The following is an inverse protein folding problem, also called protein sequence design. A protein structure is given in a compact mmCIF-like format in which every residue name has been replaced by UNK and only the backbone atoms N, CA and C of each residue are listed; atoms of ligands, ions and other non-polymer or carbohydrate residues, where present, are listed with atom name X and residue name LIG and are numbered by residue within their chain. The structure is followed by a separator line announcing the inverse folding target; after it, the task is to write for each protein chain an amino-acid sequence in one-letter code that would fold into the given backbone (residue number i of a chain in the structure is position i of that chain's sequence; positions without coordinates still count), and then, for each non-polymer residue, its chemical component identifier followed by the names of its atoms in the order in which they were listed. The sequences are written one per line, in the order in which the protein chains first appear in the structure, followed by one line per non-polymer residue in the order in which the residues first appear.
data_IF_936675315221
#
_entry.id   IF_936675315221
#
_cell.length_a   1.000
_cell.length_b   1.000
_cell.length_c   1.000
_cell.angle_alpha   90.00
_cell.angle_beta   90.00
_cell.angle_gamma   90.00
#
_symmetry.space_group_name_H-M   'P 1'
#
loop_
_entity.id
_entity.type
_entity.pdbx_description
1 polymer ?
#
# COMPACT_ATOMS: atom_id res chain seq x y z
N UNK A 1 0.87 8.54 28.85
CA UNK A 1 1.55 7.69 28.07
C UNK A 1 0.60 6.63 27.01
N UNK A 2 -0.31 5.78 27.21
CA UNK A 2 -1.28 5.48 26.93
C UNK A 2 -2.36 6.01 25.61
N UNK A 3 -2.57 7.72 26.38
CA UNK A 3 -3.19 8.45 25.62
C UNK A 3 -2.54 8.96 24.58
N UNK A 4 -1.31 9.25 24.33
CA UNK A 4 -0.43 9.45 23.38
C UNK A 4 -0.31 8.17 21.75
N UNK A 5 -0.51 7.17 22.22
CA UNK A 5 -0.81 6.47 21.20
C UNK A 5 -2.16 6.16 20.63
N UNK A 6 -3.62 6.23 21.60
CA UNK A 6 -4.04 6.39 21.19
C UNK A 6 -4.84 7.53 20.14
N UNK A 7 -4.14 8.18 20.51
CA UNK A 7 -4.02 9.88 19.49
C UNK A 7 -2.97 9.29 18.30
N UNK A 8 -2.14 8.62 18.23
CA UNK A 8 -1.29 8.98 16.92
C UNK A 8 -2.08 7.78 16.24
N UNK A 9 -2.46 6.75 16.74
CA UNK A 9 -3.56 5.78 15.87
C UNK A 9 -4.47 6.35 15.63
N UNK A 10 -5.48 7.40 16.19
CA UNK A 10 -6.35 7.94 15.62
C UNK A 10 -6.28 8.79 14.68
N UNK A 11 -4.80 10.07 15.06
CA UNK A 11 -4.52 11.29 14.18
C UNK A 11 -4.40 10.45 12.53
N UNK A 12 -3.53 9.29 12.55
CA UNK A 12 -3.28 8.17 11.50
C UNK A 12 -4.46 7.83 10.57
N UNK A 13 -5.41 6.94 11.32
CA UNK A 13 -6.64 7.19 10.74
C UNK A 13 -7.25 8.26 10.25
N UNK A 14 -7.58 9.16 11.07
CA UNK A 14 -7.83 10.50 10.50
C UNK A 14 -6.80 11.23 9.19
N UNK A 15 -5.87 11.32 9.55
CA UNK A 15 -4.91 11.83 8.09
C UNK A 15 -5.17 11.06 6.89
N UNK A 16 -5.37 9.62 6.71
CA UNK A 16 -5.33 8.66 5.93
C UNK A 16 -6.68 9.45 5.47
N UNK A 17 -7.89 9.10 6.11
CA UNK A 17 -9.01 9.84 5.97
C UNK A 17 -9.43 10.89 5.06
N UNK A 18 -8.46 12.09 5.50
CA UNK A 18 -8.55 13.35 5.02
C UNK A 18 -7.57 13.43 3.72
N UNK A 19 -6.69 12.90 3.40
CA UNK A 19 -5.79 12.52 1.81
C UNK A 19 -6.74 11.74 1.09
N UNK A 20 -7.38 10.58 1.71
CA UNK A 20 -8.27 9.86 0.96
C UNK A 20 -9.33 10.54 0.87
N UNK A 21 -9.96 11.66 1.13
CA UNK A 21 -11.14 12.38 1.01
C UNK A 21 -10.66 13.77 -0.06
N UNK A 22 -9.08 14.24 0.08
CA UNK A 22 -8.40 14.88 -1.11
C UNK A 22 -8.59 14.43 -2.50
N UNK A 23 -8.16 12.62 -2.01
CA UNK A 23 -7.98 12.36 -3.47
C UNK A 23 -9.27 11.24 -4.04
N UNK A 24 -10.60 12.35 -3.22
CA UNK A 24 -11.52 11.36 -3.44
C UNK A 24 -11.85 9.65 -3.49
N UNK A 25 -11.43 9.38 -2.86
CA UNK A 25 -11.32 8.15 -2.44
C UNK A 25 -12.36 7.52 -1.63
N UNK A 26 -12.89 8.65 -0.73
CA UNK A 26 -13.59 8.71 0.41
C UNK A 26 -15.23 8.53 0.57
N UNK A 27 -16.14 7.90 0.09
CA UNK A 27 -17.26 8.18 -0.13
C UNK A 27 -18.19 8.23 1.20
N UNK A 28 -17.56 8.22 2.37
CA UNK A 28 -18.14 8.38 3.34
C UNK A 28 -17.34 8.97 4.94
N UNK A 29 -18.33 9.41 5.74
CA UNK A 29 -17.79 10.49 6.45
C UNK A 29 -17.46 10.28 8.00
N UNK A 30 -16.97 11.06 8.49
CA UNK A 30 -16.26 10.71 10.11
C UNK A 30 -17.00 11.34 11.28
N UNK A 31 -17.42 10.65 11.70
CA UNK A 31 -17.99 11.39 13.45
C UNK A 31 -16.83 11.48 14.08
N UNK A 32 -16.78 13.11 14.33
CA UNK A 32 -15.72 13.29 15.86
C UNK A 32 -16.67 12.75 17.18
N UNK A 33 -17.78 12.95 17.14
CA UNK A 33 -18.32 12.42 18.44
C UNK A 33 -18.22 10.67 18.71
N UNK A 34 -18.11 10.51 17.81
CA UNK A 34 -17.79 8.77 18.36
C UNK A 34 -16.69 8.34 17.50
N UNK A 35 -15.52 8.60 16.73
CA UNK A 35 -14.70 8.45 16.68
C UNK A 35 -15.08 7.16 15.23
N UNK A 36 -15.94 7.18 14.67
CA UNK A 36 -16.39 5.87 13.95
C UNK A 36 -16.48 6.78 12.52
N UNK A 37 -16.14 5.91 11.76
CA UNK A 37 -16.73 6.04 9.93
C UNK A 37 -18.25 5.55 9.72
N UNK A 38 -19.07 6.81 9.18
CA UNK A 38 -20.47 6.51 9.29
C UNK A 38 -20.69 6.77 7.24
N UNK A 39 -21.69 6.28 7.11
CA UNK A 39 -22.72 6.76 5.41
C UNK A 39 -22.63 7.97 5.59
N UNK A 40 -21.95 8.72 4.47
CA UNK A 40 -22.48 9.87 4.05
C UNK A 40 -23.03 10.18 2.44
N UNK A 41 -24.35 10.84 2.40
CA UNK A 41 -24.84 10.77 1.45
C UNK A 41 -24.10 11.90 0.59
N UNK A 42 -23.56 13.36 1.45
CA UNK A 42 -22.99 14.23 0.98
C UNK A 42 -21.41 13.61 0.22
N UNK A 43 -21.04 12.97 0.54
CA UNK A 43 -19.35 12.78 0.06
C UNK A 43 -19.45 11.48 -0.93
N UNK A 44 -20.56 10.67 -0.81
CA UNK A 44 -21.00 9.85 -2.15
C UNK A 44 -21.56 10.41 -3.08
N UNK A 45 -22.07 11.51 -3.19
CA UNK A 45 -22.69 12.51 -4.44
C UNK A 45 -21.18 13.33 -4.95
N UNK A 46 -20.34 13.85 -3.54
CA UNK A 46 -19.46 14.41 -3.91
C UNK A 46 -17.90 13.52 -5.05
N UNK A 47 -18.47 12.08 -4.56
CA UNK A 47 -17.41 11.45 -5.46
C UNK A 47 -17.92 11.05 -6.51
N UNK A 48 -19.48 10.84 -6.75
CA UNK A 48 -20.46 10.29 -8.05
C UNK A 48 -20.19 11.11 -9.48
N UNK A 49 -19.88 12.57 -8.80
CA UNK A 49 -20.10 13.98 -9.34
C UNK A 49 -18.20 13.93 -10.16
N UNK A 50 -17.77 13.80 -9.43
CA UNK A 50 -16.29 13.84 -9.54
C UNK A 50 -15.71 12.25 -10.62
N UNK A 51 -16.79 11.33 -10.71
CA UNK A 51 -16.45 10.22 -11.32
C UNK A 51 -17.00 10.51 -12.44
N UNK A 52 -18.20 11.74 -12.62
CA UNK A 52 -18.87 11.79 -13.87
C UNK A 52 -17.60 13.04 -14.38
N UNK A 53 -16.77 14.07 -13.75
CA UNK A 53 -16.45 14.88 -13.90
C UNK A 53 -15.02 14.21 -14.86
N UNK A 54 -14.10 13.31 -14.00
CA UNK A 54 -12.88 12.68 -14.74
C UNK A 54 -13.64 11.95 -15.97
N UNK A 55 -14.39 11.40 -16.19
CA UNK A 55 -14.88 10.72 -17.08
C UNK A 55 -15.45 11.26 -18.57
N UNK A 56 -15.34 12.66 -18.08
CA UNK A 56 -16.27 13.61 -19.21
C UNK A 56 -15.19 14.84 -19.67
N UNK A 57 -14.25 15.17 -18.60
CA UNK A 57 -13.45 16.53 -18.76
C UNK A 57 -12.10 16.01 -19.28
N UNK A 58 -11.38 14.45 -18.54
CA UNK A 58 -9.88 14.04 -18.40
C UNK A 58 -10.01 13.97 -20.34
N UNK A 59 -10.69 12.96 -20.63
CA UNK A 59 -10.37 11.93 -22.20
C UNK A 59 -10.67 13.67 -22.94
N UNK A 60 -11.38 14.68 -23.28
CA UNK A 60 -11.85 16.20 -23.85
C UNK A 60 -10.34 16.91 -24.04
N UNK A 61 -9.94 16.69 -22.57
CA UNK A 61 -8.78 18.03 -22.61
C UNK A 61 -7.46 17.62 -22.99
N UNK A 62 -7.08 16.04 -22.26
CA UNK A 62 -5.88 15.47 -22.41
C UNK A 62 -5.25 14.81 -23.43
N UNK A 63 -6.60 14.06 -24.34
CA UNK A 63 -6.05 13.60 -25.77
C UNK A 63 -5.78 14.55 -26.48
N UNK A 64 -6.45 15.60 -27.00
CA UNK A 64 -5.97 16.59 -27.72
C UNK A 64 -4.53 17.52 -27.36
N UNK A 65 -4.35 17.20 -26.07
CA UNK A 65 -3.27 18.19 -25.53
C UNK A 65 -2.02 16.87 -25.84
N UNK A 66 -2.40 15.95 -25.62
CA UNK A 66 -1.22 14.52 -26.01
C UNK A 66 -0.80 14.67 -27.64
N UNK A 67 -1.75 14.75 -28.48
CA UNK A 67 -1.96 14.43 -29.51
C UNK A 67 -1.17 15.35 -30.59
N UNK A 68 -1.57 16.44 -29.79
CA UNK A 68 -0.76 18.08 -30.13
C UNK A 68 0.95 17.90 -29.88
N UNK A 69 1.16 17.83 -28.31
CA UNK A 69 2.58 17.99 -28.20
C UNK A 69 2.88 16.71 -28.81
N UNK A 70 2.75 15.22 -28.91
CA UNK A 70 3.44 14.24 -29.45
C UNK A 70 4.04 14.37 -30.79
N UNK A 71 2.98 14.69 -31.64
CA UNK A 71 2.96 15.12 -32.98
C UNK A 71 3.88 16.15 -32.61
N UNK A 72 4.53 17.26 -32.45
CA UNK A 72 5.15 18.28 -32.06
C UNK A 72 6.53 17.79 -32.29
N UNK A 73 6.72 16.37 -31.22
CA UNK A 73 7.76 16.00 -30.62
C UNK A 73 8.78 14.93 -31.70
N UNK A 74 7.67 14.19 -32.14
CA UNK A 74 7.95 12.91 -32.34
C UNK A 74 7.48 12.53 -33.65
N UNK A 75 8.47 12.15 -34.72
CA UNK A 75 8.14 11.64 -36.38
C UNK A 75 7.16 10.39 -36.94
N UNK A 76 7.41 9.26 -35.43
CA UNK A 76 6.63 8.31 -36.23
C UNK A 76 4.62 8.07 -35.49
N UNK A 77 4.08 7.53 -35.92
CA UNK A 77 2.53 7.51 -35.43
C UNK A 77 2.72 6.56 -34.20
N UNK A 78 3.64 5.38 -34.24
CA UNK A 78 3.96 4.37 -33.03
C UNK A 78 3.84 5.35 -31.72
N UNK A 79 5.07 6.54 -31.56
CA UNK A 79 5.14 7.08 -30.15
C UNK A 79 3.87 7.94 -29.76
N UNK A 80 3.34 8.09 -30.75
CA UNK A 80 1.94 9.14 -30.63
C UNK A 80 1.12 8.05 -29.98
N UNK A 81 0.95 6.59 -30.44
CA UNK A 81 -0.13 6.01 -30.38
C UNK A 81 0.55 5.54 -29.07
N UNK A 82 1.46 5.00 -28.24
CA UNK A 82 1.85 4.63 -27.22
C UNK A 82 1.35 5.65 -26.26
N UNK A 83 1.98 6.90 -25.81
CA UNK A 83 1.30 8.47 -25.09
C UNK A 83 -0.32 8.25 -24.79
N UNK A 84 -0.80 8.09 -25.89
CA UNK A 84 -2.05 8.26 -26.47
C UNK A 84 -2.66 6.94 -25.16
N UNK A 85 -2.42 6.22 -25.19
CA UNK A 85 -2.67 4.89 -25.30
C UNK A 85 -2.31 4.90 -23.58
N UNK A 86 -1.44 5.35 -23.20
CA UNK A 86 -0.74 5.53 -21.58
C UNK A 86 -1.93 6.32 -21.08
N UNK A 87 -1.75 7.69 -21.67
CA UNK A 87 -2.80 8.45 -21.15
C UNK A 87 -4.40 7.88 -20.86
N UNK A 88 -4.67 7.41 -21.85
CA UNK A 88 -6.25 7.03 -21.80
C UNK A 88 -6.09 5.88 -20.82
N UNK A 89 -5.71 5.19 -20.67
CA UNK A 89 -5.52 3.58 -19.82
C UNK A 89 -5.19 3.92 -18.18
N UNK A 90 -4.33 5.26 -18.05
CA UNK A 90 -4.60 5.46 -16.48
C UNK A 90 -5.63 6.15 -16.43
N UNK A 91 -6.57 7.35 -17.31
CA UNK A 91 -8.01 7.41 -17.21
C UNK A 91 -8.37 6.40 -16.48
N UNK A 92 -8.90 5.56 -17.46
CA UNK A 92 -9.84 4.31 -17.14
C UNK A 92 -9.32 3.81 -15.79
N UNK A 93 -8.22 3.59 -15.50
CA UNK A 93 -7.67 3.05 -13.91
C UNK A 93 -8.51 3.50 -12.99
N UNK A 94 -8.43 4.99 -12.88
CA UNK A 94 -8.87 6.18 -12.04
C UNK A 94 -10.43 6.16 -11.88
N UNK A 95 -11.12 5.51 -13.53
CA UNK A 95 -12.60 5.57 -13.06
C UNK A 95 -12.89 4.39 -12.11
N UNK A 96 -12.13 3.39 -13.14
CA UNK A 96 -12.20 1.55 -11.86
C UNK A 96 -12.29 1.65 -10.52
N UNK A 97 -10.86 2.67 -10.67
CA UNK A 97 -10.89 2.60 -8.57
C UNK A 97 -12.02 3.61 -8.42
N UNK A 98 -12.40 4.93 -8.80
CA UNK A 98 -13.53 5.33 -8.15
C UNK A 98 -14.57 4.87 -7.80
N UNK A 99 -15.29 3.80 -8.88
CA UNK A 99 -16.18 3.01 -8.77
C UNK A 99 -15.90 1.85 -7.78
N UNK A 100 -14.98 1.41 -7.84
CA UNK A 100 -14.60 0.18 -6.92
C UNK A 100 -14.70 0.77 -5.32
N UNK A 101 -14.18 2.02 -5.00
CA UNK A 101 -14.19 2.53 -4.04
C UNK A 101 -15.64 3.20 -3.05
N UNK A 102 -16.70 3.15 -4.01
CA UNK A 102 -17.68 3.77 -3.88
C UNK A 102 -19.16 2.24 -3.87
N UNK A 103 -18.70 1.05 -4.49
CA UNK A 103 -19.08 -0.26 -4.33
C UNK A 103 -18.88 -0.48 -3.38
N UNK A 104 -17.29 -0.65 -2.80
CA UNK A 104 -16.87 -0.94 -1.40
C UNK A 104 -17.03 -0.23 0.21
N UNK A 105 -17.47 0.50 -0.47
CA UNK A 105 -17.88 1.74 0.65
C UNK A 105 -18.30 1.48 2.12
N UNK A 106 -19.37 0.20 1.83
CA UNK A 106 -19.51 -0.04 3.29
C UNK A 106 -18.64 -1.46 3.29
N UNK A 107 -18.38 -2.15 3.42
CA UNK A 107 -17.31 -3.00 3.30
C UNK A 107 -15.83 -2.27 4.23
N UNK A 108 -15.71 -1.22 3.66
CA UNK A 108 -14.42 -0.04 4.28
C UNK A 108 -15.23 0.77 5.39
N UNK A 109 -15.88 1.15 5.37
CA UNK A 109 -16.28 1.44 6.74
C UNK A 109 -16.44 0.65 7.77
N UNK A 110 -17.01 -0.59 7.89
CA UNK A 110 -17.22 -1.66 8.41
C UNK A 110 -15.81 -2.32 9.00
N UNK A 111 -14.82 -1.81 7.94
CA UNK A 111 -13.75 -2.69 8.23
C UNK A 111 -13.08 -1.55 8.88
N UNK A 112 -12.62 -0.20 8.92
CA UNK A 112 -11.90 0.88 9.57
C UNK A 112 -12.77 0.82 11.00
N UNK A 113 -13.84 0.78 11.35
CA UNK A 113 -14.41 0.90 12.48
C UNK A 113 -14.08 -0.45 13.37
N UNK A 114 -13.96 -2.06 12.54
CA UNK A 114 -13.65 -3.02 13.68
C UNK A 114 -11.94 -2.87 14.02
N UNK A 115 -11.36 -1.98 13.02
CA UNK A 115 -9.92 -1.98 13.16
C UNK A 115 -9.96 -0.97 14.33
N UNK A 116 -10.82 0.16 14.61
CA UNK A 116 -10.60 0.77 15.52
C UNK A 116 -10.84 0.31 17.14
N UNK A 117 -11.98 -0.70 17.13
CA UNK A 117 -12.39 -1.68 18.39
C UNK A 117 -11.50 -2.48 18.84
N UNK A 118 -10.77 -3.01 17.64
CA UNK A 118 -9.19 -3.98 18.14
C UNK A 118 -7.98 -3.20 18.28
N UNK A 119 -7.87 -1.72 18.03
CA UNK A 119 -6.58 -0.86 18.06
C UNK A 119 -6.83 -0.46 19.74
N UNK A 120 -8.02 -0.35 20.06
CA UNK A 120 -8.61 -0.05 21.60
C UNK A 120 -8.71 -1.32 22.40
N UNK A 121 -8.55 -2.39 22.09
CA UNK A 121 -8.70 -3.49 22.65
C UNK A 121 -7.44 -3.97 23.14
N UNK A 122 -6.38 -3.83 22.11
CA UNK A 122 -4.76 -4.06 22.02
C UNK A 122 -3.85 -3.05 22.97
N UNK A 123 -4.61 -1.66 23.20
CA UNK A 123 -4.01 -0.68 23.64
C UNK A 123 -4.23 -0.79 25.56
N UNK A 124 -5.85 -1.63 25.82
CA UNK A 124 -6.37 -1.61 26.82
C UNK A 124 -5.53 -2.74 27.74
N UNK A 125 -4.53 -3.84 27.13
CA UNK A 125 -4.07 -4.39 27.35
C UNK A 125 -2.63 -4.57 27.87
N UNK A 126 -1.58 -3.59 27.40
CA UNK A 126 -0.63 -2.94 27.02
C UNK A 126 -0.23 -1.76 28.22
N UNK A 127 1.11 -2.08 28.86
CA UNK A 127 1.36 -1.12 29.91
C UNK A 127 2.56 -0.30 29.20
N UNK A 128 3.22 -1.27 28.09
CA UNK A 128 4.50 -0.11 27.21
C UNK A 128 4.57 -0.67 25.95
N UNK A 129 4.24 0.37 25.21
CA UNK A 129 4.34 0.00 23.37
C UNK A 129 5.42 0.24 22.66
N UNK A 130 5.78 -0.61 22.25
CA UNK A 130 6.94 -1.01 20.98
C UNK A 130 7.42 -0.37 19.92
N UNK A 131 8.27 0.32 19.40
CA UNK A 131 8.10 0.64 17.60
C UNK A 131 7.22 1.77 17.35
N UNK A 132 7.13 2.74 18.55
CA UNK A 132 5.98 3.95 17.94
C UNK A 132 6.97 5.04 17.42
N UNK A 133 8.34 5.06 17.49
CA UNK A 133 8.52 5.75 16.28
C UNK A 133 8.70 5.36 14.75
N UNK A 134 9.04 3.92 14.82
CA UNK A 134 9.19 3.42 13.74
C UNK A 134 7.79 3.06 12.87
N UNK A 135 6.38 3.18 13.87
CA UNK A 135 4.74 3.06 13.37
C UNK A 135 4.77 4.94 12.79
N UNK A 136 5.06 5.96 13.69
CA UNK A 136 5.11 7.41 13.43
C UNK A 136 5.90 7.93 12.21
N UNK A 137 7.11 7.32 11.32
CA UNK A 137 7.91 7.83 10.56
C UNK A 137 7.85 7.21 9.55
N UNK A 138 7.42 5.88 9.13
CA UNK A 138 7.28 5.20 8.22
C UNK A 138 6.24 5.66 7.03
N UNK A 139 5.07 5.48 7.59
CA UNK A 139 4.15 6.11 7.18
C UNK A 139 4.32 7.67 6.05
N UNK A 140 4.83 8.42 7.56
CA UNK A 140 4.90 9.41 6.88
C UNK A 140 5.68 10.14 5.87
N UNK A 141 7.05 8.48 5.56
CA UNK A 141 7.80 8.87 4.77
C UNK A 141 7.27 8.35 2.91
N UNK A 142 6.14 7.88 3.32
CA UNK A 142 5.37 6.77 2.45
C UNK A 142 4.96 8.22 1.75
N UNK A 143 3.97 8.94 2.70
CA UNK A 143 3.17 10.19 2.07
C UNK A 143 4.50 11.08 1.54
N UNK A 144 5.17 11.37 1.94
CA UNK A 144 6.36 11.87 1.81
C UNK A 144 6.79 11.97 0.35
N UNK A 145 7.43 10.87 0.28
CA UNK A 145 7.46 10.05 -0.97
C UNK A 145 6.65 10.31 -2.28
N UNK A 146 5.37 9.94 -1.89
CA UNK A 146 4.40 9.93 -2.76
C UNK A 146 4.38 11.92 -3.55
N UNK A 147 4.46 12.91 -2.23
CA UNK A 147 4.47 13.91 -2.84
C UNK A 147 5.64 14.12 -3.70
N UNK A 148 7.01 14.17 -3.36
CA UNK A 148 8.42 13.96 -3.59
C UNK A 148 8.20 13.55 -5.22
N UNK A 149 7.46 12.60 -6.01
CA UNK A 149 7.33 12.05 -6.89
C UNK A 149 6.40 13.18 -8.03
N UNK A 150 5.10 13.70 -6.86
CA UNK A 150 4.56 14.10 -8.03
C UNK A 150 4.76 15.98 -8.11
N UNK A 151 5.60 16.53 -7.01
CA UNK A 151 6.67 17.43 -7.67
C UNK A 151 7.83 17.30 -8.43
N UNK A 152 8.35 16.28 -8.42
CA UNK A 152 9.37 15.65 -9.69
C UNK A 152 8.57 15.96 -11.07
N UNK A 153 7.55 14.98 -11.10
CA UNK A 153 6.82 14.83 -12.25
C UNK A 153 6.40 16.19 -12.70
N UNK A 154 5.67 16.97 -12.14
CA UNK A 154 5.17 18.66 -12.41
C UNK A 154 6.51 19.03 -12.67
N UNK A 155 7.72 19.07 -12.11
CA UNK A 155 8.94 20.16 -11.97
C UNK A 155 9.64 20.23 -13.36
N UNK A 156 9.61 18.67 -13.51
CA UNK A 156 9.89 18.36 -15.11
C UNK A 156 9.49 18.63 -16.20
N UNK A 157 8.55 18.99 -16.50
CA UNK A 157 7.02 19.69 -17.42
C UNK A 157 7.77 21.19 -17.52
N UNK A 158 8.14 22.13 -16.35
CA UNK A 158 7.93 23.45 -15.84
C UNK A 158 9.61 23.88 -16.53
N UNK A 159 10.84 22.78 -16.51
CA UNK A 159 12.15 22.90 -17.21
C UNK A 159 11.76 22.78 -18.88
N UNK A 160 10.91 22.79 -19.44
CA UNK A 160 10.47 22.70 -20.61
C UNK A 160 10.24 23.97 -21.15
N UNK A 161 11.40 24.56 -21.97
CA UNK A 161 10.81 26.14 -22.60
C UNK A 161 9.91 26.68 -23.60
N UNK A 162 9.33 27.94 -23.37
CA UNK A 162 7.87 27.97 -23.96
C UNK A 162 6.81 27.58 -23.41
N UNK A 163 6.41 27.76 -21.87
CA UNK A 163 5.11 27.44 -21.64
C UNK A 163 4.21 28.23 -21.15
N UNK A 164 2.95 28.20 -22.16
CA UNK A 164 1.59 29.36 -21.69
C UNK A 164 1.00 28.92 -20.61
N UNK A 165 -0.33 29.78 -19.98
CA UNK A 165 -0.61 29.27 -18.64
C UNK A 165 -1.45 28.34 -18.65
N UNK A 166 -2.08 28.31 -20.49
CA UNK A 166 -3.09 26.92 -21.17
C UNK A 166 -2.29 25.88 -20.63
N UNK A 167 -1.07 26.06 -21.27
CA UNK A 167 -0.19 24.62 -21.16
C UNK A 167 0.02 23.84 -19.54
N UNK A 168 0.10 24.95 -18.69
CA UNK A 168 0.33 24.53 -17.05
C UNK A 168 -1.02 23.48 -16.82
N UNK A 169 -1.75 24.54 -17.01
CA UNK A 169 -3.35 23.71 -16.88
C UNK A 169 -3.86 22.40 -17.33
N UNK A 170 -3.19 22.16 -18.53
CA UNK A 170 -3.74 20.71 -19.20
C UNK A 170 -2.27 20.03 -18.08
N UNK A 171 -1.55 20.26 -17.93
CA UNK A 171 -0.25 19.44 -17.50
C UNK A 171 -0.72 18.98 -15.78
N UNK A 172 -1.13 19.91 -15.30
CA UNK A 172 -1.71 19.83 -13.85
C UNK A 172 -3.11 18.56 -13.68
N UNK A 173 -3.71 18.70 -15.41
CA UNK A 173 -4.95 17.74 -15.43
C UNK A 173 -4.13 16.31 -15.50
N UNK A 174 -3.15 16.49 -16.50
CA UNK A 174 -3.30 14.84 -17.21
C UNK A 174 -2.00 14.35 -15.53
N UNK A 175 -1.49 14.97 -14.63
CA UNK A 175 -0.89 14.33 -13.72
C UNK A 175 -1.41 14.23 -12.34
N UNK A 176 -3.34 14.57 -12.50
CA UNK A 176 -3.91 14.12 -11.53
C UNK A 176 -3.84 12.44 -11.43
N UNK A 177 -4.48 11.72 -12.32
CA UNK A 177 -4.68 10.20 -12.59
C UNK A 177 -3.48 9.97 -11.45
N UNK A 178 -2.29 10.08 -12.33
CA UNK A 178 -0.80 9.25 -11.87
C UNK A 178 -1.04 9.63 -10.70
N UNK A 179 -1.23 10.61 -10.04
CA UNK A 179 -1.14 11.51 -8.45
C UNK A 179 -1.79 10.01 -7.35
N UNK A 180 -3.58 9.99 -8.25
CA UNK A 180 -4.66 9.08 -7.34
C UNK A 180 -4.35 7.98 -7.17
N UNK A 181 -3.13 7.34 -8.63
CA UNK A 181 -3.55 6.09 -8.75
C UNK A 181 -1.78 5.36 -7.55
N UNK A 182 -0.85 6.48 -7.54
CA UNK A 182 -0.12 6.39 -6.73
C UNK A 182 -0.49 6.42 -5.40
N UNK A 183 -1.17 7.36 -5.24
CA UNK A 183 -1.63 7.62 -3.53
C UNK A 183 -2.58 6.10 -2.81
N UNK A 184 -3.27 5.80 -3.83
CA UNK A 184 -3.85 4.31 -3.70
C UNK A 184 -2.72 2.90 -3.13
N UNK A 185 -1.94 3.54 -4.04
CA UNK A 185 -0.61 1.98 -3.68
C UNK A 185 0.02 2.31 -2.61
N UNK A 186 -0.07 3.77 -2.03
CA UNK A 186 0.72 4.71 -0.59
C UNK A 186 -0.68 4.32 0.51
N UNK A 187 -1.98 3.89 0.27
CA UNK A 187 -2.51 4.39 1.03
C UNK A 187 -2.65 2.65 1.81
N UNK A 188 -2.35 1.63 0.47
CA UNK A 188 -2.32 0.39 1.18
C UNK A 188 -1.18 -0.38 1.57
N UNK A 189 -0.04 0.15 1.36
CA UNK A 189 1.40 -0.11 2.04
C UNK A 189 1.02 0.74 3.60
N UNK A 190 0.45 1.98 3.43
CA UNK A 190 0.36 2.30 5.08
C UNK A 190 -0.93 1.41 5.82
N UNK A 191 -1.37 1.13 5.51
CA UNK A 191 -2.34 0.18 6.14
C UNK A 191 -1.54 -1.39 6.40
N UNK A 192 -1.04 -1.31 5.60
CA UNK A 192 -0.69 -2.77 6.25
C UNK A 192 0.47 -2.76 7.02
N UNK A 193 1.48 -1.31 6.98
CA UNK A 193 2.51 -1.13 7.79
C UNK A 193 1.50 -0.91 9.37
N UNK A 194 0.34 -0.60 9.08
CA UNK A 194 -0.46 -0.66 10.54
C UNK A 194 -0.75 -1.61 10.92
N UNK A 195 -1.10 -2.93 10.39
CA UNK A 195 -1.45 -4.30 10.58
C UNK A 195 -0.38 -4.87 11.02
N UNK A 196 0.85 -4.46 10.53
CA UNK A 196 2.20 -5.19 11.00
C UNK A 196 2.59 -4.09 12.24
N UNK A 197 2.07 -3.18 12.60
CA UNK A 197 2.17 -2.92 14.20
C UNK A 197 1.47 -3.65 15.22
N UNK A 198 0.36 -3.78 14.87
CA UNK A 198 -0.55 -4.78 15.26
C UNK A 198 0.31 -6.08 15.88
N UNK A 199 0.46 -6.64 14.85
CA UNK A 199 1.07 -7.92 15.20
C UNK A 199 2.52 -7.90 16.03
N UNK A 200 3.24 -6.78 15.72
CA UNK A 200 4.29 -6.34 16.87
C UNK A 200 4.01 -6.50 18.12
N UNK A 201 2.56 -6.15 18.30
CA UNK A 201 2.29 -5.49 19.80
C UNK A 201 1.90 -7.29 20.06
N UNK A 202 1.32 -7.82 19.82
CA UNK A 202 0.77 -9.33 19.86
C UNK A 202 2.00 -10.20 20.51
N UNK A 203 3.61 -9.66 19.23
CA UNK A 203 4.83 -11.08 19.19
C UNK A 203 5.46 -10.16 21.14
N UNK A 204 5.10 -8.62 20.74
CA UNK A 204 5.91 -7.92 22.27
C UNK A 204 5.28 -9.03 23.82
N UNK A 205 3.59 -8.35 23.66
CA UNK A 205 2.66 -9.31 24.73
C UNK A 205 3.56 -10.97 24.72
N UNK A 206 3.35 -12.00 23.88
CA UNK A 206 3.16 -13.55 24.25
C UNK A 206 5.11 -13.59 24.46
N UNK A 207 6.09 -12.40 24.11
CA UNK A 207 7.21 -12.77 25.32
C UNK A 207 7.20 -11.79 26.76
N UNK A 208 6.18 -10.92 26.54
CA UNK A 208 6.20 -10.69 28.20
C UNK A 208 5.82 -11.55 28.98
N UNK A 209 4.56 -11.72 28.25
CA UNK A 209 3.83 -13.32 28.99
C UNK A 209 4.62 -14.37 29.76
N UNK A 210 5.75 -14.98 28.88
CA UNK A 210 6.67 -16.00 28.33
C UNK A 210 7.77 -15.60 29.48
N UNK A 211 8.20 -14.36 29.48
CA UNK A 211 9.42 -14.38 30.59
C UNK A 211 8.88 -14.14 32.11
N UNK A 212 7.65 -14.47 32.20
CA UNK A 212 6.92 -14.34 33.76
C UNK A 212 7.78 -16.31 34.41
N UNK A 213 7.50 -16.65 33.26
CA UNK A 213 8.01 -17.94 33.72
C UNK A 213 9.52 -18.24 33.54
N UNK A 214 10.44 -17.69 32.27
CA UNK A 214 11.57 -17.83 32.22
C UNK A 214 12.36 -17.32 33.96
N UNK A 215 11.42 -15.98 34.44
CA UNK A 215 12.40 -15.28 35.57
C UNK A 215 11.77 -15.83 36.96
N UNK A 216 11.20 -17.02 36.91
CA UNK A 216 10.95 -17.87 38.47
C UNK A 216 11.79 -18.24 39.07
N UNK A 217 12.30 -18.29 39.65
CA UNK A 217 13.52 -18.61 41.06
C UNK A 217 13.57 -20.09 40.61
N UNK A 218 14.89 -20.68 40.61
CA UNK A 218 14.92 -22.14 40.81
C UNK A 218 14.22 -22.95 42.39
N UNK A 219 14.28 -22.02 43.11
CA UNK A 219 13.62 -22.45 44.07
C UNK A 219 11.88 -22.52 44.42
N UNK A 220 11.83 -21.86 43.43
CA UNK A 220 9.83 -21.46 43.46
C UNK A 220 9.19 -22.89 43.87
N UNK A 221 7.96 -22.58 44.67
CA UNK A 221 7.05 -23.94 45.08
C UNK A 221 6.36 -24.61 43.64
N UNK A 222 6.28 -26.12 43.86
CA UNK A 222 5.50 -26.51 42.64
C UNK A 222 4.19 -25.89 42.31
N UNK A 223 3.25 -25.42 43.73
CA UNK A 223 1.66 -24.80 43.67
C UNK A 223 2.21 -23.13 42.90
N UNK A 224 3.04 -23.03 43.11
CA UNK A 224 3.64 -21.19 42.70
C UNK A 224 4.09 -21.07 41.36
N UNK A 225 4.24 -22.41 40.70
CA UNK A 225 5.21 -22.72 39.17
C UNK A 225 3.86 -22.75 38.71
N UNK A 226 2.64 -23.69 38.82
CA UNK A 226 1.94 -23.83 38.74
C UNK A 226 0.57 -22.94 38.47
N UNK A 227 0.32 -22.18 39.23
CA UNK A 227 -0.06 -20.94 39.35
C UNK A 227 0.07 -19.82 38.16
N UNK A 228 1.79 -19.86 37.97
CA UNK A 228 2.24 -18.74 37.46
C UNK A 228 1.79 -19.88 35.95
N UNK A 229 2.39 -20.61 35.57
CA UNK A 229 1.92 -21.20 34.23
C UNK A 229 0.50 -21.35 33.90
N UNK A 230 -0.55 -21.74 34.81
CA UNK A 230 -2.02 -21.02 34.06
C UNK A 230 -2.40 -19.93 33.88
N UNK A 231 -1.58 -18.99 34.64
CA UNK A 231 -2.22 -17.35 34.14
C UNK A 231 -1.66 -16.95 33.17
N UNK A 232 -0.37 -17.53 33.14
CA UNK A 232 0.31 -17.41 31.67
C UNK A 232 -0.38 -18.14 30.46
N UNK A 233 -0.69 -19.36 30.50
CA UNK A 233 -1.79 -20.14 29.91
C UNK A 233 -3.03 -19.32 29.39
N UNK A 234 -3.82 -18.65 30.61
CA UNK A 234 -4.59 -17.64 30.11
C UNK A 234 -4.33 -16.49 29.12
N UNK A 235 -3.45 -15.65 29.82
CA UNK A 235 -2.84 -15.16 28.76
C UNK A 235 -2.54 -15.36 27.14
N UNK A 236 -1.93 -16.29 27.11
CA UNK A 236 -1.33 -17.23 25.84
C UNK A 236 -2.91 -17.64 24.97
N UNK A 237 -3.91 -17.71 25.75
CA UNK A 237 -5.35 -18.47 24.37
C UNK A 237 -5.60 -17.04 24.54
N UNK A 238 -5.61 -15.68 25.01
CA UNK A 238 -6.49 -14.63 24.87
C UNK A 238 -5.52 -13.98 23.28
N UNK A 239 -4.33 -14.11 24.34
CA UNK A 239 -3.11 -13.57 22.67
C UNK A 239 -3.68 -14.04 21.15
N UNK A 240 -4.13 -16.01 21.08
CA UNK A 240 -4.74 -16.51 20.10
C UNK A 240 -5.79 -16.23 19.41
N UNK A 241 -6.60 -15.70 20.07
CA UNK A 241 -8.04 -15.25 19.63
C UNK A 241 -7.30 -13.73 18.81
N UNK A 242 -6.70 -12.83 19.54
CA UNK A 242 -6.66 -11.70 18.96
C UNK A 242 -5.72 -11.87 17.88
N UNK A 243 -4.73 -12.44 17.96
CA UNK A 243 -4.05 -12.90 16.76
C UNK A 243 -4.89 -13.31 15.81
N UNK A 244 -6.14 -14.34 15.83
CA UNK A 244 -6.64 -14.63 14.48
C UNK A 244 -8.02 -13.31 14.50
N UNK A 245 -8.52 -12.98 15.17
CA UNK A 245 -9.19 -11.37 14.51
C UNK A 245 -7.61 -10.74 13.98
N UNK A 246 -6.84 -10.17 14.11
CA UNK A 246 -5.70 -9.78 13.24
C UNK A 246 -5.92 -9.96 11.78
N UNK A 247 -5.80 -11.65 11.84
CA UNK A 247 -5.88 -12.15 10.83
C UNK A 247 -7.07 -12.44 10.20
N UNK A 248 -8.31 -11.80 10.50
CA UNK A 248 -9.65 -11.86 10.13
C UNK A 248 -9.29 -10.21 9.82
N UNK A 249 -9.02 -9.42 10.19
CA UNK A 249 -8.83 -7.99 9.26
C UNK A 249 -8.17 -7.97 8.47
N UNK A 250 -7.09 -8.72 8.33
CA UNK A 250 -6.19 -8.76 7.08
C UNK A 250 -6.69 -9.79 6.01
N UNK A 251 -7.25 -10.58 5.96
CA UNK A 251 -8.10 -11.21 5.15
C UNK A 251 -9.35 -9.84 4.34
N UNK A 252 -9.61 -9.74 5.38
CA UNK A 252 -11.26 -8.34 5.15
C UNK A 252 -10.71 -7.56 4.75
N UNK A 253 -9.10 -6.64 4.76
CA UNK A 253 -8.88 -5.75 4.27
C UNK A 253 -8.09 -6.37 2.56
N UNK A 254 -7.65 -7.42 2.52
CA UNK A 254 -7.14 -7.73 1.27
C UNK A 254 -8.24 -8.38 0.10
N UNK A 255 -9.45 -8.49 0.88
CA UNK A 255 -10.35 -8.93 0.06
C UNK A 255 -11.08 -7.66 -0.83
N UNK A 256 -11.22 -6.46 0.19
CA UNK A 256 -11.98 -5.07 -0.30
C UNK A 256 -10.79 -4.79 -1.17
N UNK A 257 -8.82 -4.33 -0.90
CA UNK A 257 -8.29 -3.99 -2.09
C UNK A 257 -8.04 -4.56 -3.27
N UNK A 258 -8.14 -5.96 -3.18
CA UNK A 258 -7.58 -6.59 -4.43
C UNK A 258 -7.84 -6.66 -5.46
N UNK A 259 -8.79 -5.58 -5.93
CA UNK A 259 -9.44 -5.22 -7.40
C UNK A 259 -8.46 -3.88 -7.53
N UNK A 260 -8.48 -3.18 -6.72
CA UNK A 260 -7.29 -2.09 -6.47
C UNK A 260 -6.16 -2.09 -6.61
N UNK A 261 -5.59 -3.57 -6.89
CA UNK A 261 -4.54 -3.73 -6.41
C UNK A 261 -4.35 -4.22 -7.62
N UNK A 262 -4.74 -4.78 -8.49
CA UNK A 262 -4.93 -5.31 -9.74
C UNK A 262 -4.56 -4.23 -10.25
N UNK A 263 -5.66 -2.94 -10.53
CA UNK A 263 -5.56 -1.87 -10.91
C UNK A 263 -4.35 -0.90 -10.87
N UNK A 264 -3.62 -1.04 -9.71
CA UNK A 264 -2.63 -0.22 -9.40
C UNK A 264 -1.38 -0.82 -9.78
N UNK A 265 -1.19 -1.86 -9.83
CA UNK A 265 -0.12 -2.97 -10.48
C UNK A 265 -0.09 -3.14 -12.03
N UNK A 266 -0.84 -2.60 -12.75
CA UNK A 266 -1.19 -2.96 -14.26
C UNK A 266 -0.91 -1.91 -14.66
N UNK A 267 -1.00 -0.75 -13.82
CA UNK A 267 -1.09 0.66 -14.30
C UNK A 267 0.45 1.13 -14.04
N UNK A 268 1.11 0.19 -12.99
CA UNK A 268 2.75 0.40 -12.65
C UNK A 268 3.42 0.14 -14.21
N UNK A 269 3.00 -1.20 -14.68
CA UNK A 269 3.51 -1.90 -15.48
C UNK A 269 3.31 -0.68 -17.09
N UNK A 270 2.40 -0.46 -17.40
CA UNK A 270 2.45 0.80 -18.48
C UNK A 270 3.39 2.02 -17.87
N UNK A 271 3.42 2.50 -16.95
CA UNK A 271 3.54 3.46 -16.27
C UNK A 271 5.42 3.34 -15.69
N UNK A 272 5.65 2.31 -16.17
CA UNK A 272 7.15 1.93 -16.20
C UNK A 272 7.68 1.78 -17.97
N UNK A 273 7.15 0.86 -18.47
CA UNK A 273 7.39 0.65 -20.25
C UNK A 273 7.10 1.57 -20.79
N UNK A 274 6.17 2.71 -20.94
CA UNK A 274 5.90 3.24 -21.91
C UNK A 274 6.91 4.77 -21.51
N UNK A 275 7.10 5.35 -20.90
CA UNK A 275 8.61 6.34 -20.13
C UNK A 275 10.08 5.83 -21.09
N UNK A 276 10.11 4.34 -20.51
CA UNK A 276 11.14 3.82 -20.85
C UNK A 276 11.37 3.64 -21.98
N UNK A 277 10.39 3.73 -22.89
CA UNK A 277 10.71 3.79 -24.27
C UNK A 277 11.04 5.00 -24.81
N UNK A 278 10.07 6.28 -24.27
CA UNK A 278 10.27 7.40 -24.34
C UNK A 278 11.90 7.74 -24.15
N UNK A 279 12.26 7.06 -22.90
CA UNK A 279 13.96 7.11 -22.43
C UNK A 279 15.06 7.11 -23.64
N UNK A 280 14.89 5.63 -24.46
CA UNK A 280 15.73 5.67 -25.43
C UNK A 280 15.33 6.23 -26.71
N UNK A 281 14.31 6.75 -26.90
CA UNK A 281 14.07 7.49 -27.92
C UNK A 281 14.84 8.44 -28.11
N UNK A 282 14.96 9.36 -26.90
CA UNK A 282 15.48 10.44 -25.83
C UNK A 282 17.51 10.19 -26.15
N UNK A 283 17.23 9.49 -25.63
CA UNK A 283 19.35 8.63 -25.52
C UNK A 283 19.82 8.51 -27.14
N UNK A 284 18.76 8.11 -27.94
CA UNK A 284 19.29 7.68 -29.42
C UNK A 284 19.12 9.16 -30.00
N UNK A 285 18.42 10.19 -29.73
CA UNK A 285 18.21 11.20 -30.36
C UNK A 285 17.16 10.90 -31.71
N UNK A 286 16.53 10.44 -31.40
CA UNK A 286 14.93 10.27 -32.37
C UNK A 286 14.06 10.99 -32.05
N UNK A 287 14.57 12.31 -31.13
CA UNK A 287 13.24 12.93 -31.45
C UNK A 287 13.56 14.28 -31.68
N UNK A 288 12.56 14.94 -32.33
CA UNK A 288 12.68 16.47 -33.12
C UNK A 288 13.40 17.49 -32.16
N UNK A 289 13.23 17.49 -30.72
CA UNK A 289 14.14 18.33 -29.52
C UNK A 289 15.38 17.73 -29.12
N UNK A 290 16.24 18.47 -28.79
CA UNK A 290 17.25 17.76 -27.77
C UNK A 290 16.87 18.15 -26.56
N UNK A 291 16.38 17.21 -26.32
CA UNK A 291 15.67 16.70 -24.66
C UNK A 291 16.72 16.59 -23.79
N UNK A 292 16.90 17.10 -22.32
CA UNK A 292 17.61 16.87 -21.41
C UNK A 292 17.82 15.53 -21.04
N UNK A 293 18.51 14.06 -21.78
CA UNK A 293 18.59 13.16 -21.24
C UNK A 293 18.45 12.67 -19.67
N UNK A 294 19.58 13.28 -19.14
CA UNK A 294 18.99 13.22 -17.53
C UNK A 294 17.93 13.21 -16.47
N UNK A 295 17.19 14.48 -17.33
CA UNK A 295 16.02 14.70 -17.03
C UNK A 295 14.81 13.50 -17.25
N UNK A 296 14.66 12.74 -18.09
CA UNK A 296 14.42 11.67 -18.48
C UNK A 296 14.78 10.61 -18.11
N UNK A 297 15.78 10.11 -17.75
CA UNK A 297 15.91 8.96 -17.06
C UNK A 297 15.70 9.29 -15.00
N UNK A 298 15.39 10.17 -15.22
CA UNK A 298 15.12 10.76 -13.88
C UNK A 298 13.76 9.99 -13.19
N UNK A 299 12.84 10.28 -14.46
CA UNK A 299 11.60 9.96 -14.08
C UNK A 299 11.02 8.30 -14.11
N UNK A 300 12.24 7.33 -15.32
CA UNK A 300 12.00 5.88 -14.96
C UNK A 300 12.57 5.37 -13.93
N UNK A 301 13.88 6.18 -13.14
CA UNK A 301 14.34 5.42 -12.12
C UNK A 301 12.92 5.79 -10.78
N UNK A 302 12.58 6.91 -10.51
CA UNK A 302 11.30 7.16 -9.75
C UNK A 302 10.57 6.50 -9.75
N UNK A 303 9.90 6.06 -10.88
CA UNK A 303 9.09 5.61 -11.20
C UNK A 303 9.17 3.90 -10.71
N UNK A 304 10.30 3.21 -10.92
CA UNK A 304 11.19 1.80 -10.98
C UNK A 304 10.85 1.86 -9.55
N UNK A 305 11.62 3.16 -8.57
CA UNK A 305 11.35 3.14 -7.37
C UNK A 305 10.58 3.13 -6.41
N UNK A 306 9.42 3.89 -6.89
CA UNK A 306 7.76 3.90 -6.36
C UNK A 306 7.54 2.23 -6.40
N UNK A 307 7.82 1.55 -7.41
CA UNK A 307 7.37 -0.05 -7.51
C UNK A 307 8.06 -0.61 -6.37
N UNK A 308 9.45 -0.69 -6.58
CA UNK A 308 10.03 -1.28 -5.14
C UNK A 308 10.32 -1.00 -3.63
N UNK A 309 9.35 -0.14 -3.49
CA UNK A 309 9.06 1.30 -2.23
C UNK A 309 8.13 -0.18 -1.32
N UNK A 310 6.81 -0.17 -2.71
CA UNK A 310 5.70 -1.60 -2.55
C UNK A 310 5.64 -2.12 -1.62
N UNK A 311 6.88 -3.32 -2.04
CA UNK A 311 7.43 -4.29 -1.80
C UNK A 311 7.25 -4.87 -0.89
N UNK A 312 8.71 -4.12 -0.16
CA UNK A 312 9.30 -4.82 1.17
C UNK A 312 8.65 -5.10 2.39
N UNK A 313 7.51 -4.00 2.45
CA UNK A 313 6.51 -4.00 3.43
C UNK A 313 5.50 -5.11 3.85
N UNK A 314 5.37 -5.49 2.87
CA UNK A 314 3.95 -6.92 2.62
C UNK A 314 4.38 -7.87 2.56
N UNK A 315 5.80 -8.40 1.15
CA UNK A 315 6.26 -9.85 1.81
C UNK A 315 6.79 -9.56 3.54
N UNK A 316 7.42 -8.90 4.10
CA UNK A 316 8.06 -8.55 5.40
C UNK A 316 6.81 -8.55 6.01
N UNK A 317 5.65 -8.12 5.69
CA UNK A 317 4.36 -8.71 7.00
C UNK A 317 4.36 -10.17 7.09
N UNK A 318 3.83 -10.54 6.41
CA UNK A 318 4.00 -12.09 6.35
C UNK A 318 4.59 -13.16 6.73
N UNK A 319 5.97 -12.82 6.69
CA UNK A 319 7.18 -14.09 6.70
C UNK A 319 7.69 -13.65 8.68
N UNK A 320 7.90 -12.06 8.44
CA UNK A 320 8.66 -11.68 9.57
C UNK A 320 7.88 -11.97 10.70
N UNK A 321 6.58 -11.67 11.07
CA UNK A 321 5.95 -11.52 11.86
C UNK A 321 5.58 -13.39 12.52
N UNK A 322 5.26 -14.20 11.46
CA UNK A 322 5.53 -15.55 11.48
C UNK A 322 6.50 -16.15 12.25
N UNK A 323 7.32 -15.62 11.41
CA UNK A 323 8.88 -16.66 12.13
C UNK A 323 9.12 -16.11 13.56
N UNK A 324 9.27 -14.82 13.62
CA UNK A 324 9.45 -14.49 15.06
C UNK A 324 8.15 -14.53 16.08
N UNK A 325 7.08 -15.26 15.62
CA UNK A 325 5.82 -15.41 16.90
C UNK A 325 6.84 -17.02 17.44
N UNK A 326 6.67 -18.02 15.96
CA UNK A 326 7.54 -18.74 15.97
C UNK A 326 8.56 -19.35 17.02
N UNK A 327 9.62 -18.76 16.64
CA UNK A 327 10.59 -18.32 17.33
C UNK A 327 10.96 -18.21 18.69
N UNK A 328 10.08 -17.32 19.16
CA UNK A 328 9.40 -17.10 20.31
C UNK A 328 8.91 -17.74 21.53
N UNK A 329 7.73 -18.81 20.35
CA UNK A 329 7.38 -20.22 21.15
C UNK A 329 8.10 -21.24 21.06
N UNK A 330 9.19 -21.71 20.25
CA UNK A 330 10.42 -22.73 20.34
C UNK A 330 11.27 -22.36 21.14
N UNK A 331 11.58 -21.10 21.55
CA UNK A 331 12.26 -20.82 22.60
C UNK A 331 12.19 -21.08 24.08
N UNK A 332 10.89 -22.03 24.24
CA UNK A 332 10.56 -22.35 25.29
C UNK A 332 10.93 -23.59 25.90
N UNK A 333 11.33 -23.69 27.17
CA UNK A 333 12.57 -24.98 27.47
C UNK A 333 10.42 -26.00 27.70
N UNK A 334 10.28 -27.05 27.03
CA UNK A 334 9.78 -27.79 27.04
C UNK A 334 9.95 -28.71 28.08
N UNK A 335 10.93 -29.47 29.01
CA UNK A 335 10.95 -30.22 29.90
C UNK A 335 10.29 -29.44 31.45
N UNK A 336 10.50 -28.63 31.99
CA UNK A 336 9.94 -27.56 33.02
C UNK A 336 9.14 -26.51 33.06
N UNK A 337 8.02 -26.86 31.83
CA UNK A 337 6.43 -26.14 31.73
C UNK A 337 5.53 -27.18 31.92
N UNK A 338 4.44 -26.48 32.78
CA UNK A 338 2.98 -27.28 32.64
C UNK A 338 2.10 -27.56 31.77
N UNK A 339 1.87 -28.92 31.56
CA UNK A 339 1.16 -29.30 30.69
C UNK A 339 0.03 -28.57 30.35
N UNK A 340 -0.93 -27.37 31.25
CA UNK A 340 -1.73 -26.63 30.74
C UNK A 340 -0.82 -25.75 29.70
N UNK A 341 -0.13 -24.74 29.76
CA UNK A 341 0.85 -23.70 29.38
C UNK A 341 1.27 -24.47 27.96
N UNK A 342 2.08 -25.90 28.46
CA UNK A 342 2.32 -26.55 27.11
C UNK A 342 0.97 -26.54 26.20
N UNK A 343 -0.12 -27.01 26.31
CA UNK A 343 -1.17 -27.20 25.38
C UNK A 343 -1.62 -25.58 24.70
N UNK A 344 -1.49 -25.14 25.49
CA UNK A 344 -1.45 -23.69 24.57
C UNK A 344 -0.67 -23.22 23.80
N UNK A 345 0.77 -23.39 24.34
CA UNK A 345 1.53 -22.49 23.07
C UNK A 345 1.90 -23.87 22.09
N UNK A 346 1.48 -25.39 22.07
CA UNK A 346 0.79 -26.12 20.99
C UNK A 346 0.03 -25.15 19.72
N UNK A 347 -1.28 -25.11 20.40
CA UNK A 347 -2.13 -24.91 20.19
C UNK A 347 -2.15 -23.69 19.41
N UNK A 348 -1.42 -22.47 19.54
CA UNK A 348 -0.78 -21.45 19.26
C UNK A 348 0.39 -21.42 17.87
N UNK A 349 1.03 -22.24 18.26
CA UNK A 349 2.13 -22.34 16.94
C UNK A 349 1.25 -23.36 15.68
N UNK A 350 0.70 -24.05 16.24
CA UNK A 350 -0.51 -24.66 15.32
C UNK A 350 -1.32 -23.75 14.54
N UNK A 351 -1.92 -22.96 15.32
CA UNK A 351 -2.01 -21.67 14.28
C UNK A 351 -1.34 -20.70 13.63
N UNK A 352 -0.37 -20.10 13.92
CA UNK A 352 0.73 -20.00 13.41
C UNK A 352 0.92 -20.58 12.36
N UNK A 353 1.35 -22.07 12.28
CA UNK A 353 1.97 -22.79 10.99
C UNK A 353 0.54 -23.21 9.78
N UNK A 354 -0.58 -23.07 10.55
CA UNK A 354 -1.84 -23.26 9.20
C UNK A 354 -2.39 -21.57 8.80
N UNK A 355 -2.41 -20.64 9.43
CA UNK A 355 -2.91 -19.32 9.64
C UNK A 355 -1.95 -18.48 8.61
N UNK A 356 -1.16 -18.45 7.38
CA UNK A 356 -0.03 -17.80 7.06
C UNK A 356 -0.95 -16.98 6.12
N UNK A 357 -1.38 -15.52 6.23
CA UNK A 357 -1.90 -14.47 6.01
C UNK A 357 -1.18 -13.86 4.89
N UNK A 358 -1.35 -14.73 3.22
CA UNK A 358 -0.84 -14.24 2.19
C UNK A 358 -2.33 -13.36 1.75
N UNK A 359 -1.03 -11.43 1.84
CA UNK A 359 -1.93 -10.35 0.29
C UNK A 359 -1.48 -11.55 -0.63
N UNK A 360 -2.38 -10.58 -1.21
CA UNK A 360 -3.04 -11.80 -2.68
C UNK A 360 -3.74 -10.73 -3.54
N UNK A 361 -3.48 -10.09 -4.78
CA UNK A 361 -4.00 -9.83 -5.90
C UNK A 361 -5.42 -10.33 -6.74
N UNK A 362 -6.72 -10.28 -6.23
CA UNK A 362 -7.83 -11.34 -6.70
C UNK A 362 -7.52 -12.34 -6.30
N UNK A 363 -6.53 -13.17 -5.65
CA UNK A 363 -6.21 -14.85 -5.09
C UNK A 363 -5.37 -15.14 -6.72
N UNK A 364 -5.13 -14.23 -7.59
CA UNK A 364 -3.94 -14.88 -8.21
C UNK A 364 -2.80 -14.47 -8.18
N UNK A 365 -2.34 -13.69 -7.57
CA UNK A 365 -0.80 -13.07 -7.62
C UNK A 365 -0.71 -12.92 -5.73
N UNK A 366 0.33 -13.30 -5.55
CA UNK A 366 1.04 -13.01 -4.02
C UNK A 366 1.68 -11.96 -4.64
N UNK A 367 1.36 -11.06 -3.54
CA UNK A 367 2.48 -9.61 -3.37
C UNK A 367 3.63 -10.13 -2.75
N UNK A 368 4.51 -10.65 -3.83
CA UNK A 368 6.10 -10.92 -2.98
C UNK A 368 6.56 -10.72 -4.08
N UNK A 369 8.32 -10.90 -4.15
CA UNK A 369 9.71 -10.19 -5.25
C UNK A 369 9.19 -11.16 -6.29
N UNK A 370 8.35 -12.42 -6.59
CA UNK A 370 8.34 -12.69 -7.57
C UNK A 370 7.40 -12.33 -8.58
N UNK A 371 6.44 -11.74 -8.25
CA UNK A 371 5.37 -10.56 -8.76
C UNK A 371 6.25 -9.72 -9.39
N UNK A 372 7.27 -8.79 -8.45
CA UNK A 372 8.49 -7.67 -8.88
C UNK A 372 9.21 -8.13 -10.16
N UNK A 373 9.53 -9.16 -9.87
CA UNK A 373 10.35 -10.01 -11.03
C UNK A 373 9.58 -10.54 -12.56
N UNK A 374 8.33 -10.79 -12.55
CA UNK A 374 7.92 -10.86 -13.53
C UNK A 374 7.17 -9.51 -13.75
N UNK A 375 6.81 -8.69 -13.38
CA UNK A 375 6.34 -7.73 -14.36
C UNK A 375 7.86 -6.75 -14.71
N UNK A 376 8.99 -6.98 -14.11
CA UNK A 376 10.30 -6.22 -14.90
C UNK A 376 10.80 -7.32 -16.02
N UNK A 377 10.35 -8.60 -15.83
CA UNK A 377 10.46 -9.17 -17.06
C UNK A 377 9.94 -8.96 -17.80
N UNK A 378 8.64 -8.96 -17.70
CA UNK A 378 7.27 -8.41 -18.82
C UNK A 378 7.61 -6.83 -19.69
N UNK A 379 8.27 -6.27 -18.69
CA UNK A 379 8.84 -4.94 -19.19
C UNK A 379 10.03 -4.96 -20.25
N UNK A 380 10.87 -5.68 -20.14
CA UNK A 380 11.92 -5.79 -20.48
C UNK A 380 11.32 -6.45 -22.09
N UNK A 381 10.91 -7.23 -22.16
CA UNK A 381 10.14 -8.46 -22.88
C UNK A 381 9.49 -7.13 -24.37
N UNK A 382 8.50 -6.50 -23.55
CA UNK A 382 7.12 -5.65 -24.09
C UNK A 382 8.34 -4.09 -24.70
N UNK A 383 8.98 -3.83 -24.02
CA UNK A 383 10.01 -2.81 -24.69
C UNK A 383 11.13 -3.19 -26.20
N UNK A 384 11.61 -4.25 -26.11
CA UNK A 384 12.33 -4.86 -26.88
C UNK A 384 11.38 -5.05 -28.39
N UNK A 385 9.91 -5.58 -27.94
CA UNK A 385 9.21 -5.20 -29.05
C UNK A 385 8.87 -4.14 -29.61
N UNK A 386 8.21 -2.79 -28.77
CA UNK A 386 8.15 -1.49 -28.93
C UNK A 386 9.36 -1.06 -29.69
N UNK A 387 10.92 -1.27 -29.43
CA UNK A 387 11.90 -1.41 -29.96
C UNK A 387 12.05 -1.51 -31.45
N UNK A 388 11.78 -2.87 -31.37
CA UNK A 388 11.73 -3.48 -32.77
C UNK A 388 10.66 -3.07 -33.77
N UNK A 389 9.48 -2.72 -33.76
CA UNK A 389 8.93 -1.97 -34.30
C UNK A 389 8.79 -0.77 -34.75
N UNK A 390 9.58 0.29 -34.23
CA UNK A 390 10.17 1.29 -33.97
C UNK A 390 11.32 1.38 -35.14
N UNK A 391 12.37 0.01 -35.32
CA UNK A 391 12.98 0.16 -36.67
C UNK A 391 12.32 -0.33 -37.42
N UNK A 392 11.38 -1.17 -37.75
CA UNK A 392 10.71 -1.68 -39.18
C UNK A 392 9.99 -0.33 -39.54
N UNK A 393 9.39 0.48 -38.81
CA UNK A 393 9.12 1.94 -39.40
C UNK A 393 9.75 2.68 -39.57
N UNK A 394 10.78 2.68 -39.19
CA UNK A 394 11.89 3.79 -39.97
C UNK A 394 12.43 3.09 -41.20
N UNK A 395 12.23 1.60 -41.47
CA UNK A 395 13.14 0.83 -43.03
C UNK A 395 14.22 0.48 -42.51
N UNK A 396 14.75 0.32 -41.75
CA UNK A 396 16.15 -0.24 -40.84
C UNK A 396 16.14 -1.80 -40.65
#
# INVERSE_FOLDING_TARGET
MQETLLIHSKCFTLILYYCSKICILSPFGYNFKQNQLKKSIISTLYCIVFVILTSYIHPVYSLSFYYETLGKNFPSKLEIYAGIFQGAFEYLIVIFIQCSYLWHRQQIIDYFNTKVAFSEKILSRQKEIHGKMYFAVLPIAVIVGCLIKFLLNFALFILVPDITTSTVTKVIIYFIPNFIVTFVGCTFIVEVISLRYFALQINNQLRSSLSIVYDLPKGASKARRMATACQVSDQVDELIVLHSELLALVAKYNSIQSFNLLLYYTNKFVEILVPVFFEYLVLRNLTKFVARAELTISVGLINLLTLIRTHPDSHRFVNFQMSTMGKILHDIPYHNTDERLRTSINEFSIQILHQRPSLTVCGMFKIDNTLISSMISATMSYLILMIQFKFEDVGM
#
